data_IF_784097335862
#
_entry.id   IF_784097335862
#
_cell.length_a   1.000
_cell.length_b   1.000
_cell.length_c   1.000
_cell.angle_alpha   90.00
_cell.angle_beta   90.00
_cell.angle_gamma   90.00
#
_symmetry.space_group_name_H-M   'P 1'
#
loop_
_entity.id
_entity.type
_entity.pdbx_description
1 polymer ?
#
# COMPACT_ATOMS: atom_id res chain seq x y z
N UNK A 1 -4.52 -11.05 -9.54
CA UNK A 1 -4.56 -10.01 -8.82
C UNK A 1 -4.29 -10.52 -7.07
N UNK A 2 -5.00 -11.70 -6.46
CA UNK A 2 -4.86 -11.99 -5.08
C UNK A 2 -3.46 -12.60 -4.73
N UNK A 3 -2.95 -13.17 -5.91
CA UNK A 3 -1.41 -14.10 -5.55
C UNK A 3 -0.41 -13.43 -5.33
N UNK A 4 -0.59 -11.64 -5.36
CA UNK A 4 0.64 -10.62 -4.81
C UNK A 4 0.22 -10.17 -3.19
N UNK A 5 -1.05 -10.20 -2.73
CA UNK A 5 -1.17 -10.32 -1.32
C UNK A 5 -1.31 -11.32 -0.35
N UNK A 6 -1.53 -12.47 -0.82
CA UNK A 6 -1.26 -13.74 0.16
C UNK A 6 0.37 -13.80 -0.24
N UNK A 7 1.71 -13.33 -1.18
CA UNK A 7 2.96 -13.52 -1.12
C UNK A 7 3.38 -12.12 -0.23
N UNK A 8 2.66 -11.39 -0.60
CA UNK A 8 3.45 -10.02 -0.06
C UNK A 8 2.92 -10.84 1.66
N UNK A 9 1.70 -11.25 2.39
CA UNK A 9 2.07 -11.93 3.38
C UNK A 9 2.74 -12.56 4.09
N UNK A 10 2.88 -13.99 3.34
CA UNK A 10 3.56 -14.58 3.52
C UNK A 10 5.35 -14.19 3.65
N UNK A 11 5.65 -13.12 3.02
CA UNK A 11 6.84 -12.77 3.14
C UNK A 11 7.05 -11.62 4.01
N UNK A 12 6.13 -11.13 5.08
CA UNK A 12 6.14 -10.55 6.00
C UNK A 12 5.73 -11.11 7.21
N UNK A 13 5.67 -12.08 6.99
CA UNK A 13 4.94 -12.87 8.49
C UNK A 13 6.77 -13.98 8.25
N UNK A 14 7.40 -14.08 7.52
CA UNK A 14 8.60 -14.58 7.12
C UNK A 14 9.82 -13.64 7.61
N UNK A 15 9.35 -12.59 7.61
CA UNK A 15 10.40 -11.27 8.00
C UNK A 15 11.42 -10.94 6.99
N UNK A 16 11.09 -11.14 6.02
CA UNK A 16 11.82 -10.95 4.90
C UNK A 16 12.29 -9.74 4.30
N UNK A 17 11.60 -8.21 4.71
CA UNK A 17 11.17 -7.14 4.78
C UNK A 17 12.27 -6.35 5.81
N UNK A 18 13.62 -6.80 5.91
CA UNK A 18 14.28 -6.26 7.01
C UNK A 18 15.48 -5.06 6.68
N UNK A 19 15.31 -5.13 5.53
CA UNK A 19 15.98 -3.53 4.79
C UNK A 19 14.81 -2.92 3.73
N UNK A 20 15.10 -1.42 4.05
CA UNK A 20 14.05 -0.41 3.39
C UNK A 20 15.20 0.39 3.03
N UNK A 21 14.37 0.67 1.46
CA UNK A 21 15.40 1.90 0.83
C UNK A 21 14.15 3.16 1.15
N UNK A 22 14.12 4.31 1.90
CA UNK A 22 13.54 5.12 2.26
C UNK A 22 13.08 5.71 1.47
N UNK A 23 11.73 5.91 1.17
CA UNK A 23 11.32 6.67 0.11
C UNK A 23 10.00 7.89 0.46
N UNK A 24 10.11 8.95 -0.51
CA UNK A 24 9.54 9.79 -0.20
C UNK A 24 8.38 10.08 -1.53
N UNK A 25 7.14 9.95 -0.93
CA UNK A 25 5.87 9.70 -1.66
C UNK A 25 6.25 11.35 -2.12
N UNK A 26 5.04 11.27 -3.37
CA UNK A 26 4.54 12.96 -3.89
C UNK A 26 4.01 13.70 -3.15
N UNK A 27 3.08 12.98 -1.86
CA UNK A 27 2.48 14.10 -1.12
C UNK A 27 3.63 14.63 0.17
N UNK A 28 5.09 14.23 -0.02
CA UNK A 28 5.42 14.59 0.89
C UNK A 28 6.33 13.90 2.29
N UNK A 29 5.06 12.61 2.58
CA UNK A 29 5.56 11.80 3.52
C UNK A 29 6.45 10.99 3.27
N UNK A 30 7.50 10.19 4.29
CA UNK A 30 8.47 9.63 4.24
C UNK A 30 8.40 8.53 4.46
N UNK A 31 8.33 7.42 3.39
CA UNK A 31 8.33 6.21 4.07
C UNK A 31 9.83 4.78 4.85
N UNK A 32 9.97 4.83 6.03
CA UNK A 32 11.13 4.28 6.23
C UNK A 32 11.04 2.59 6.79
N UNK A 33 9.93 2.27 6.32
CA UNK A 33 9.81 0.61 7.07
C UNK A 33 8.75 0.22 6.15
N UNK A 34 8.70 -1.48 5.96
CA UNK A 34 7.28 -1.91 5.32
C UNK A 34 6.53 -1.81 6.35
N UNK A 35 6.54 -1.42 7.29
CA UNK A 35 5.02 -0.98 7.89
C UNK A 35 4.18 0.08 7.30
N UNK A 36 5.02 0.96 7.33
CA UNK A 36 4.41 2.73 6.83
C UNK A 36 4.51 2.19 5.07
N UNK A 37 5.11 1.62 4.86
CA UNK A 37 4.51 1.40 3.26
C UNK A 37 3.10 0.77 2.66
N UNK A 38 2.83 -0.51 3.73
CA UNK A 38 2.27 -1.26 3.96
C UNK A 38 0.22 -0.48 3.98
N UNK A 39 0.58 0.32 5.17
CA UNK A 39 0.11 1.65 6.10
C UNK A 39 -0.52 2.00 4.37
N UNK A 40 0.55 3.43 4.07
CA UNK A 40 0.46 4.17 2.94
C UNK A 40 -0.04 3.39 2.05
N UNK A 41 0.39 2.29 1.21
CA UNK A 41 -0.59 1.82 0.28
C UNK A 41 -2.29 1.25 0.61
N UNK A 42 -2.31 0.66 1.97
CA UNK A 42 -4.19 0.81 2.39
C UNK A 42 -4.70 2.64 1.93
N UNK A 43 -4.05 3.06 2.50
CA UNK A 43 -4.61 4.24 2.49
C UNK A 43 -4.67 5.04 1.02
N UNK A 44 -3.73 4.47 0.11
CA UNK A 44 -4.23 4.64 -1.22
C UNK A 44 -4.85 4.24 -1.93
N UNK A 45 -5.36 2.89 -1.84
CA UNK A 45 -5.99 2.15 -2.10
C UNK A 45 -7.34 2.95 -1.96
N UNK A 46 -7.39 3.13 -0.36
CA UNK A 46 -8.81 3.40 -0.05
C UNK A 46 -9.05 5.34 -0.98
N UNK A 47 -8.37 5.59 -1.49
CA UNK A 47 -8.78 6.97 -2.43
C UNK A 47 -9.44 6.60 -3.44
N UNK A 48 -8.70 5.61 -4.27
CA UNK A 48 -9.25 4.63 -5.04
C UNK A 48 -10.36 4.12 -5.55
N UNK A 49 -10.61 3.53 -4.38
CA UNK A 49 -11.88 3.23 -4.08
C UNK A 49 -12.66 4.06 -4.14
N UNK A 50 -12.64 5.15 -3.64
CA UNK A 50 -13.68 6.53 -3.09
C UNK A 50 -13.64 6.93 -4.48
N UNK A 51 -12.87 7.38 -5.28
CA UNK A 51 -13.10 7.74 -7.11
C UNK A 51 -14.00 6.89 -7.63
N UNK A 52 -13.79 5.11 -7.52
CA UNK A 52 -14.47 4.31 -8.07
C UNK A 52 -16.07 4.49 -7.53
N UNK A 53 -16.31 4.68 -5.99
CA UNK A 53 -17.44 4.80 -5.73
C UNK A 53 -18.57 6.22 -6.12
N UNK A 54 -17.51 7.21 -6.59
CA UNK A 54 -18.17 8.19 -7.07
C UNK A 54 -18.31 8.72 -8.17
N UNK A 55 -17.65 7.45 -9.09
CA UNK A 55 -17.82 7.54 -10.52
C UNK A 55 -19.13 6.51 -10.82
N UNK A 56 -19.19 5.23 -9.96
CA UNK A 56 -20.40 4.53 -9.87
C UNK A 56 -21.31 5.31 -10.04
N UNK A 57 -21.65 6.07 -8.91
CA UNK A 57 -22.90 6.97 -8.66
C UNK A 57 -22.80 7.97 -9.55
N UNK A 58 -21.87 8.26 -10.33
CA UNK A 58 -22.36 9.30 -11.40
C UNK A 58 -23.00 8.79 -12.83
N UNK A 59 -23.10 7.56 -12.88
CA UNK A 59 -23.36 6.68 -13.84
C UNK A 59 -24.86 6.31 -13.80
#
# INVERSE_FOLDING_TARGET
MFSTIEKTKEDYDNKIFQTYNQYTVTTKSTLSNVEEAIDFNNFHEGIHLGYILALRKSL
#
